data_IF_071375844808
#
_entry.id   IF_071375844808
#
_cell.length_a   1.000
_cell.length_b   1.000
_cell.length_c   1.000
_cell.angle_alpha   90.00
_cell.angle_beta   90.00
_cell.angle_gamma   90.00
#
_symmetry.space_group_name_H-M   'P 1'
#
loop_
_entity.id
_entity.type
_entity.pdbx_description
1 polymer ?
#
# COMPACT_ATOMS: atom_id res chain seq x y z
N UNK A 1 9.98 19.29 -20.56
CA UNK A 1 10.14 20.74 -20.20
C UNK A 1 9.18 20.81 -19.03
N UNK A 2 8.44 20.35 -18.23
CA UNK A 2 8.16 20.45 -16.78
C UNK A 2 8.71 19.47 -16.17
N UNK A 3 9.89 18.73 -16.55
CA UNK A 3 10.82 17.70 -15.13
C UNK A 3 12.14 18.76 -15.46
N UNK A 4 12.00 20.07 -16.41
CA UNK A 4 13.12 20.70 -16.11
C UNK A 4 13.49 21.87 -15.42
N UNK A 5 12.13 22.15 -15.10
CA UNK A 5 11.75 23.61 -14.22
C UNK A 5 11.99 22.72 -12.74
N UNK A 6 11.97 21.92 -12.02
CA UNK A 6 11.76 21.01 -10.83
C UNK A 6 12.97 20.92 -10.36
N UNK A 7 13.98 20.28 -11.66
CA UNK A 7 15.09 20.11 -11.60
C UNK A 7 16.14 21.53 -11.28
N UNK A 8 15.88 22.50 -12.11
CA UNK A 8 16.32 23.79 -11.56
C UNK A 8 16.01 24.22 -10.52
N UNK A 9 15.00 23.92 -9.84
CA UNK A 9 14.45 24.17 -8.31
C UNK A 9 15.48 23.84 -7.33
N UNK A 10 15.69 22.35 -7.27
CA UNK A 10 16.39 21.60 -6.61
C UNK A 10 17.83 22.25 -6.76
N UNK A 11 18.40 22.25 -8.31
CA UNK A 11 19.45 23.04 -8.25
C UNK A 11 19.57 24.41 -8.16
N UNK A 12 18.95 25.55 -8.13
CA UNK A 12 19.09 26.75 -8.35
C UNK A 12 19.12 27.43 -6.29
N UNK A 13 18.42 26.73 -5.69
CA UNK A 13 18.13 27.09 -3.88
C UNK A 13 17.13 28.39 -4.26
N UNK A 14 16.00 27.99 -4.82
CA UNK A 14 14.93 28.95 -5.13
C UNK A 14 14.12 28.74 -3.69
N UNK A 15 14.43 29.27 -2.69
CA UNK A 15 13.82 30.16 -1.31
C UNK A 15 12.18 29.27 -1.74
N UNK A 16 12.17 28.31 -1.04
CA UNK A 16 10.43 28.66 -0.31
C UNK A 16 9.73 30.06 0.00
N UNK A 17 8.85 30.31 -0.81
CA UNK A 17 7.73 31.05 0.03
C UNK A 17 7.36 30.59 1.77
N UNK A 18 7.47 31.99 2.24
CA UNK A 18 7.35 32.00 3.72
C UNK A 18 6.07 30.85 4.03
N UNK A 19 4.84 31.43 3.29
CA UNK A 19 3.50 30.91 3.31
C UNK A 19 3.00 30.77 1.82
N UNK A 20 2.15 29.56 2.43
CA UNK A 20 1.75 28.50 1.35
C UNK A 20 0.84 27.96 2.01
N UNK A 21 -0.12 27.60 1.08
CA UNK A 21 -1.62 27.22 1.05
C UNK A 21 -1.67 25.61 1.66
N UNK A 22 -1.85 24.71 2.34
CA UNK A 22 -2.21 23.61 2.74
C UNK A 22 -3.21 22.82 2.29
N UNK A 23 -2.72 21.70 1.23
CA UNK A 23 -4.04 20.46 0.71
C UNK A 23 -3.77 19.24 1.85
N UNK A 24 -4.93 19.20 2.98
CA UNK A 24 -4.92 18.13 3.56
C UNK A 24 -5.03 16.90 3.18
N UNK A 25 -4.28 15.96 3.68
CA UNK A 25 -4.36 14.43 2.87
C UNK A 25 -5.08 13.88 4.15
N UNK A 26 -5.82 12.64 3.67
CA UNK A 26 -5.78 11.64 4.98
C UNK A 26 -5.02 10.14 4.79
N UNK A 27 -4.29 10.29 3.78
CA UNK A 27 -4.52 8.68 3.63
C UNK A 27 -3.34 8.54 2.59
N UNK A 28 -2.47 9.84 2.80
CA UNK A 28 -1.25 9.41 2.07
C UNK A 28 -0.55 10.58 2.47
N UNK A 29 1.06 10.23 2.34
CA UNK A 29 2.13 11.33 2.85
C UNK A 29 2.95 11.48 1.72
N UNK A 30 2.86 12.58 1.05
CA UNK A 30 4.20 12.79 -0.10
C UNK A 30 5.77 13.22 0.41
N UNK A 31 6.94 12.27 0.09
CA UNK A 31 7.93 12.53 0.09
C UNK A 31 8.61 13.19 -0.88
N UNK A 32 10.28 14.60 -0.86
CA UNK A 32 10.62 15.14 -1.59
C UNK A 32 10.86 14.22 -3.18
N UNK A 33 10.81 14.39 -4.26
CA UNK A 33 11.09 14.05 -5.17
C UNK A 33 9.79 12.73 -5.96
N UNK A 34 9.25 12.78 -4.96
CA UNK A 34 8.11 11.64 -5.62
C UNK A 34 7.11 12.62 -6.32
N UNK A 35 6.67 11.64 -7.08
CA UNK A 35 5.62 12.50 -7.91
C UNK A 35 3.94 11.25 -7.46
N UNK A 36 3.15 12.17 -7.02
CA UNK A 36 2.08 11.53 -6.52
C UNK A 36 1.01 12.48 -6.81
N UNK A 37 -0.60 11.16 -7.65
CA UNK A 37 -1.80 11.74 -8.27
C UNK A 37 -2.45 11.88 -6.33
N UNK A 38 -3.01 12.83 -6.36
CA UNK A 38 -3.91 13.04 -5.45
C UNK A 38 -5.32 13.40 -5.95
N UNK A 39 -6.50 12.42 -5.20
CA UNK A 39 -8.03 12.68 -5.37
C UNK A 39 -8.22 13.82 -4.25
N UNK A 40 -8.81 14.99 -5.58
CA UNK A 40 -9.23 16.08 -4.35
C UNK A 40 -11.08 16.30 -5.29
N UNK A 41 -11.85 16.11 -3.89
CA UNK A 41 -13.42 16.26 -3.71
C UNK A 41 -13.93 17.63 -3.17
N UNK A 42 -13.46 18.22 -2.57
CA UNK A 42 -14.25 19.25 -1.78
C UNK A 42 -13.76 20.39 -2.69
N UNK A 43 -14.33 21.08 -2.97
CA UNK A 43 -14.75 22.53 -3.96
C UNK A 43 -14.02 23.59 -3.43
N UNK A 44 -13.80 23.62 -1.97
CA UNK A 44 -12.52 24.41 -1.12
C UNK A 44 -11.01 24.26 -1.73
N UNK A 45 -10.70 23.22 -1.47
CA UNK A 45 -9.13 22.70 -2.19
C UNK A 45 -9.11 22.56 -3.75
N UNK A 46 -10.67 22.48 -4.35
CA UNK A 46 -10.08 22.50 -5.78
C UNK A 46 -10.05 24.10 -6.27
N UNK A 47 -10.63 24.75 -6.01
CA UNK A 47 -10.41 26.12 -5.91
C UNK A 47 -8.72 26.73 -5.45
N UNK A 48 -8.39 26.25 -4.11
CA UNK A 48 -6.77 26.21 -3.88
C UNK A 48 -5.86 26.43 -5.20
N UNK A 49 -6.42 24.98 -5.17
CA UNK A 49 -5.31 24.36 -6.76
C UNK A 49 -5.89 24.88 -7.75
N UNK A 50 -6.48 25.24 -8.22
CA UNK A 50 -7.04 26.60 -9.39
C UNK A 50 -5.80 27.87 -8.69
N UNK A 51 -6.15 28.55 -7.63
CA UNK A 51 -5.11 29.67 -7.84
C UNK A 51 -3.84 29.53 -7.48
N UNK A 52 -3.01 28.02 -7.11
CA UNK A 52 -1.90 27.73 -6.65
C UNK A 52 -1.16 27.60 -8.11
N UNK A 53 -2.11 26.71 -9.28
CA UNK A 53 -1.40 26.84 -10.69
C UNK A 53 -1.45 28.41 -11.63
N UNK A 54 -2.28 29.19 -11.19
CA UNK A 54 -1.97 30.70 -11.61
C UNK A 54 -0.63 31.58 -10.42
N UNK A 55 -0.68 31.11 -9.75
CA UNK A 55 1.17 31.55 -9.08
C UNK A 55 2.39 31.03 -9.28
N UNK A 56 3.01 30.34 -8.13
CA UNK A 56 4.34 29.92 -7.62
C UNK A 56 4.02 28.37 -8.10
N UNK A 57 2.64 27.60 -8.62
CA UNK A 57 2.29 26.30 -8.07
C UNK A 57 2.29 25.50 -7.21
N UNK A 58 2.94 26.04 -6.41
CA UNK A 58 3.52 25.25 -4.52
C UNK A 58 2.21 25.48 -3.91
N UNK A 59 2.47 24.30 -3.08
CA UNK A 59 1.67 24.08 -1.93
C UNK A 59 2.02 23.40 -0.77
N UNK A 60 1.62 23.28 0.48
CA UNK A 60 1.97 22.05 1.69
C UNK A 60 0.88 20.91 1.19
N UNK A 61 1.40 19.83 1.22
CA UNK A 61 0.62 18.90 1.36
C UNK A 61 1.08 18.19 2.62
N UNK A 62 -0.09 17.75 3.48
CA UNK A 62 0.06 17.66 5.05
C UNK A 62 -0.89 16.25 5.11
N UNK A 63 -0.42 16.09 6.53
CA UNK A 63 -1.52 14.65 6.13
C UNK A 63 -2.58 14.79 8.19
N UNK A 64 -3.80 14.63 7.17
CA UNK A 64 -4.60 14.36 8.73
C UNK A 64 -4.39 14.03 10.18
N UNK A 65 -4.29 14.62 11.36
CA UNK A 65 -4.50 13.83 12.29
C UNK A 65 -5.62 13.29 12.33
N UNK A 66 -5.51 12.06 13.38
CA UNK A 66 -6.46 11.11 13.46
C UNK A 66 -7.18 11.53 14.87
N UNK A 67 -6.43 11.97 15.90
CA UNK A 67 -7.27 12.21 17.30
C UNK A 67 -7.89 13.40 17.37
N UNK A 68 -8.75 14.40 16.68
CA UNK A 68 -9.44 15.44 17.13
C UNK A 68 -10.61 14.95 16.42
N UNK A 69 -11.67 14.18 16.55
CA UNK A 69 -13.21 14.10 15.78
C UNK A 69 -13.89 13.99 14.95
N UNK A 70 -13.08 13.40 14.24
CA UNK A 70 -13.14 12.65 12.75
C UNK A 70 -13.08 13.61 11.38
N UNK A 71 -13.83 13.30 10.29
CA UNK A 71 -13.45 13.93 9.61
C UNK A 71 -14.38 15.16 8.80
N UNK A 72 -15.21 15.41 9.89
CA UNK A 72 -16.02 16.10 9.61
C UNK A 72 -15.73 17.73 10.35
N UNK A 73 -14.31 18.22 10.73
CA UNK A 73 -14.15 19.13 11.47
C UNK A 73 -13.37 20.26 10.32
N UNK A 74 -14.00 21.33 9.99
CA UNK A 74 -13.28 22.67 9.04
C UNK A 74 -12.50 23.69 10.18
N UNK A 75 -11.50 23.96 9.89
CA UNK A 75 -10.70 23.71 9.27
C UNK A 75 -9.77 22.14 9.67
N UNK A 76 -9.15 21.05 9.13
CA UNK A 76 -8.75 20.01 9.63
C UNK A 76 -7.46 20.10 10.11
N UNK A 77 -7.46 19.58 11.52
CA UNK A 77 -5.79 19.51 11.67
C UNK A 77 -5.18 18.77 11.21
N UNK A 78 -3.69 19.15 10.87
CA UNK A 78 -2.81 18.36 10.33
C UNK A 78 -1.95 18.31 11.13
N UNK A 79 -0.81 17.37 10.59
CA UNK A 79 0.84 17.08 11.40
C UNK A 79 1.92 18.47 10.46
N UNK A 80 2.06 18.72 11.89
CA UNK A 80 3.13 19.94 11.81
C UNK A 80 3.99 19.90 10.95
N UNK A 81 4.59 18.87 10.26
CA UNK A 81 5.97 18.17 9.39
C UNK A 81 4.57 17.69 7.77
N UNK A 82 5.18 18.29 6.67
CA UNK A 82 4.17 18.14 5.31
C UNK A 82 5.41 18.25 4.54
N UNK A 83 5.00 18.43 3.18
CA UNK A 83 5.98 18.37 2.29
C UNK A 83 5.66 19.59 1.44
N UNK A 84 6.30 20.63 1.29
CA UNK A 84 6.14 21.29 0.02
C UNK A 84 6.05 20.49 -1.35
N UNK A 85 4.91 21.09 -1.97
CA UNK A 85 5.05 20.39 -3.61
C UNK A 85 4.85 20.90 -4.18
N UNK A 86 4.97 21.08 -5.54
CA UNK A 86 4.61 21.98 -7.17
C UNK A 86 3.39 20.93 -7.71
N UNK A 87 2.58 21.83 -7.82
CA UNK A 87 0.95 21.36 -8.81
C UNK A 87 1.59 21.14 -10.31
N UNK A 88 2.13 20.13 -10.89
CA UNK A 88 2.36 19.55 -12.03
C UNK A 88 1.13 19.82 -13.14
N UNK A 89 0.21 19.04 -12.80
CA UNK A 89 -1.28 18.98 -13.29
C UNK A 89 -2.67 18.80 -12.94
N UNK A 90 -3.64 18.98 -12.90
CA UNK A 90 -4.96 19.09 -12.64
C UNK A 90 -5.54 18.36 -14.14
N UNK A 91 -6.55 17.30 -13.61
CA UNK A 91 -7.23 16.48 -14.56
C UNK A 91 -7.97 16.12 -14.25
N UNK A 92 -10.01 16.70 -14.74
CA UNK A 92 -11.15 16.08 -14.16
C UNK A 92 -11.53 14.73 -14.45
N UNK A 93 -11.74 14.23 -13.52
CA UNK A 93 -12.75 13.18 -13.47
C UNK A 93 -13.54 12.49 -13.20
N UNK A 94 -14.86 11.45 -13.72
CA UNK A 94 -16.00 11.23 -13.27
C UNK A 94 -16.20 11.50 -11.93
N UNK A 95 -14.77 10.64 -11.08
CA UNK A 95 -15.06 10.34 -9.87
C UNK A 95 -14.31 11.49 -8.43
N UNK A 96 -14.11 12.74 -9.47
CA UNK A 96 -13.42 13.70 -8.55
C UNK A 96 -12.12 14.40 -9.71
N UNK A 97 -11.00 15.18 -9.08
CA UNK A 97 -10.31 15.62 -9.34
C UNK A 97 -9.21 15.52 -9.32
N UNK A 98 -8.26 14.98 -9.85
CA UNK A 98 -6.71 14.12 -10.20
C UNK A 98 -5.76 15.28 -10.00
N UNK A 99 -5.01 15.49 -9.37
CA UNK A 99 -4.13 16.69 -9.09
C UNK A 99 -2.43 15.74 -8.97
N UNK A 100 -2.01 15.92 -9.65
CA UNK A 100 -0.53 15.48 -9.62
C UNK A 100 0.27 16.36 -8.74
N UNK A 101 0.66 15.80 -8.00
CA UNK A 101 2.18 16.74 -7.39
C UNK A 101 3.22 15.77 -6.95
N UNK A 102 4.34 16.74 -7.22
CA UNK A 102 5.47 16.72 -6.66
C UNK A 102 5.98 16.97 -5.84
N UNK A 103 6.43 16.24 -4.66
CA UNK A 103 7.24 16.82 -3.66
C UNK A 103 8.60 17.71 -3.73
N UNK A 104 9.05 18.38 -3.26
CA UNK A 104 10.14 19.27 -3.52
C UNK A 104 10.83 19.11 -1.99
N UNK A 105 10.42 19.50 -0.77
CA UNK A 105 10.72 19.54 0.34
C UNK A 105 9.96 19.04 1.37
N UNK A 106 10.60 18.40 2.94
CA UNK A 106 10.00 18.81 4.02
C UNK A 106 10.03 20.19 4.43
N UNK A 107 9.13 20.42 5.11
CA UNK A 107 8.48 21.93 6.02
C UNK A 107 7.62 21.29 7.06
N UNK A 108 8.35 22.12 8.19
CA UNK A 108 7.50 22.11 8.94
C UNK A 108 6.33 23.63 9.37
N UNK A 109 4.95 23.57 9.25
CA UNK A 109 3.80 24.44 9.51
C UNK A 109 4.42 25.06 11.17
N UNK A 110 4.51 26.12 11.02
CA UNK A 110 4.64 27.04 12.42
C UNK A 110 3.59 27.46 12.62
N UNK A 111 2.77 28.40 11.87
CA UNK A 111 1.55 28.92 12.31
C UNK A 111 0.11 28.93 11.05
N UNK A 112 -0.97 28.74 11.48
CA UNK A 112 -1.91 28.92 10.71
C UNK A 112 -2.49 30.36 10.37
N UNK A 113 -1.95 30.81 9.38
CA UNK A 113 -2.46 32.15 9.31
C UNK A 113 -3.73 32.83 8.76
N UNK A 114 -4.31 31.58 7.81
CA UNK A 114 -5.91 31.94 7.44
C UNK A 114 -6.51 30.67 7.78
N UNK A 115 -7.67 30.59 7.86
CA UNK A 115 -8.05 29.17 8.03
C UNK A 115 -9.84 29.36 6.78
N UNK A 116 -9.96 30.30 6.57
CA UNK A 116 -10.99 30.51 5.41
C UNK A 116 -10.28 31.47 3.41
N UNK A 117 -10.73 30.45 2.65
CA UNK A 117 -11.47 29.47 2.40
C UNK A 117 -10.48 28.03 3.00
N UNK A 118 -9.45 27.85 2.86
CA UNK A 118 -8.62 26.86 3.02
C UNK A 118 -7.39 27.64 4.25
N UNK A 119 -6.92 26.38 4.88
CA UNK A 119 -5.79 26.53 5.56
C UNK A 119 -4.86 27.14 4.64
N UNK A 120 -4.25 28.44 5.38
CA UNK A 120 -2.83 29.33 4.68
C UNK A 120 -2.08 28.98 5.85
N UNK A 121 -0.60 28.49 5.75
CA UNK A 121 0.53 28.48 7.10
C UNK A 121 1.88 29.33 6.66
N UNK A 122 2.17 29.36 7.76
CA UNK A 122 3.61 30.08 7.56
C UNK A 122 4.80 28.47 7.82
N UNK A 123 5.79 28.55 6.87
CA UNK A 123 6.39 27.69 7.07
C UNK A 123 7.89 27.94 7.07
N UNK A 124 8.50 26.75 7.71
CA UNK A 124 10.47 26.12 7.43
C UNK A 124 10.48 25.42 6.50
N UNK A 125 11.33 25.62 5.48
CA UNK A 125 12.50 24.52 5.24
C UNK A 125 12.79 23.69 6.57
N UNK A 126 13.12 21.82 5.97
CA UNK A 126 13.22 21.13 6.94
C UNK A 126 14.38 20.79 5.70
N UNK A 127 15.44 20.63 6.70
CA UNK A 127 16.94 19.98 6.19
C UNK A 127 17.27 18.94 6.59
N UNK A 128 17.47 17.67 5.86
CA UNK A 128 18.31 16.47 6.35
C UNK A 128 19.48 16.64 6.89
N UNK A 129 19.57 16.15 8.23
CA UNK A 129 20.91 16.04 9.08
C UNK A 129 21.33 14.96 8.39
N UNK A 130 22.23 15.01 7.65
CA UNK A 130 23.68 13.97 6.40
C UNK A 130 24.22 13.44 7.52
N UNK A 131 24.46 12.35 6.92
CA UNK A 131 25.21 11.01 7.50
C UNK A 131 25.84 10.45 6.46
N UNK A 132 27.20 10.19 6.81
CA UNK A 132 27.88 9.44 5.47
C UNK A 132 29.02 8.39 6.47
N UNK A 133 29.52 7.76 5.90
CA UNK A 133 30.70 5.87 6.33
C UNK A 133 30.03 4.92 5.92
N UNK A 134 30.93 4.24 6.57
CA UNK A 134 30.85 2.83 6.20
C UNK A 134 29.78 2.18 6.51
N UNK A 135 29.39 2.35 7.57
CA UNK A 135 27.75 2.14 8.68
C UNK A 135 26.89 2.21 7.88
N UNK A 136 26.49 3.50 7.08
CA UNK A 136 25.74 4.55 6.44
C UNK A 136 25.52 3.29 4.82
N UNK A 137 26.75 3.27 4.60
CA UNK A 137 26.62 2.37 3.44
C UNK A 137 26.37 0.99 3.64
N UNK A 138 26.55 0.40 4.17
CA UNK A 138 26.11 -0.76 4.71
C UNK A 138 24.70 -0.81 4.75
N UNK A 139 24.01 0.01 5.99
CA UNK A 139 22.83 0.21 5.88
C UNK A 139 21.68 0.20 4.77
N UNK A 140 22.30 1.41 3.58
CA UNK A 140 21.91 1.23 2.37
C UNK A 140 21.78 0.24 1.73
N UNK A 141 22.86 -0.47 1.73
CA UNK A 141 22.88 -2.07 0.98
C UNK A 141 22.05 -2.74 1.90
N UNK A 142 21.53 -2.94 2.69
CA UNK A 142 20.88 -4.07 3.32
C UNK A 142 18.99 -3.38 3.27
N UNK A 143 18.96 -1.83 3.30
CA UNK A 143 17.85 -1.54 2.93
C UNK A 143 17.57 -2.00 1.29
N UNK A 144 18.39 -2.17 0.29
CA UNK A 144 17.70 -2.29 -1.10
C UNK A 144 18.12 -3.89 -1.11
N UNK A 145 18.57 -4.53 -0.51
CA UNK A 145 18.61 -6.16 -0.24
C UNK A 145 17.03 -6.42 0.17
N UNK A 146 16.37 -6.18 1.21
CA UNK A 146 15.29 -6.06 1.33
C UNK A 146 14.33 -5.72 0.63
N UNK A 147 14.31 -4.68 0.25
CA UNK A 147 13.41 -3.86 -0.72
C UNK A 147 13.23 -4.91 -1.68
N UNK A 148 14.26 -5.12 -2.62
CA UNK A 148 14.31 -6.13 -4.09
C UNK A 148 13.48 -8.02 -3.27
N UNK A 149 14.16 -8.01 -2.06
CA UNK A 149 12.81 -9.36 -2.15
C UNK A 149 11.64 -9.13 -1.93
N UNK A 150 11.28 -7.46 -1.33
CA UNK A 150 9.38 -7.56 -1.04
C UNK A 150 8.96 -7.05 -2.58
N UNK A 151 9.77 -6.66 -3.45
CA UNK A 151 9.32 -6.79 -4.81
C UNK A 151 9.21 -8.00 -5.87
N UNK A 152 10.40 -8.73 -5.43
CA UNK A 152 9.99 -9.98 -6.07
C UNK A 152 9.20 -11.08 -5.85
N UNK A 153 8.79 -10.47 -3.88
CA UNK A 153 7.48 -11.51 -3.54
C UNK A 153 6.31 -10.66 -3.73
N UNK A 154 6.05 -9.52 -4.54
CA UNK A 154 5.08 -8.85 -4.46
C UNK A 154 4.18 -8.64 -5.96
N UNK A 155 3.64 -9.09 -7.07
CA UNK A 155 3.55 -9.59 -8.40
C UNK A 155 2.88 -8.01 -8.56
N UNK A 156 2.50 -6.98 -7.84
CA UNK A 156 1.95 -5.86 -8.56
C UNK A 156 2.69 -4.71 -8.41
N UNK A 157 4.60 -5.14 -7.93
CA UNK A 157 5.84 -4.17 -8.17
C UNK A 157 6.33 -4.26 -9.27
N UNK A 158 6.34 -3.22 -10.11
CA UNK A 158 7.41 -3.27 -11.13
C UNK A 158 8.59 -3.57 -10.72
N UNK A 159 9.21 -5.16 -11.33
CA UNK A 159 10.67 -4.95 -11.06
C UNK A 159 11.64 -3.39 -11.79
N UNK A 160 11.78 -2.91 -12.32
CA UNK A 160 12.11 -1.79 -12.73
C UNK A 160 12.47 -0.53 -11.44
N UNK A 161 11.78 -0.94 -10.49
CA UNK A 161 11.63 -0.03 -8.99
C UNK A 161 13.36 -0.21 -8.45
N UNK A 162 13.59 -1.88 -8.56
CA UNK A 162 15.21 -2.48 -8.00
C UNK A 162 16.17 -1.51 -8.61
N UNK A 163 15.94 -1.50 -9.85
CA UNK A 163 17.12 -0.76 -11.02
C UNK A 163 16.96 0.75 -10.38
N UNK A 164 15.43 1.55 -10.45
CA UNK A 164 15.57 2.94 -9.98
C UNK A 164 16.50 2.87 -8.79
N UNK A 165 16.03 2.42 -7.89
CA UNK A 165 16.89 2.62 -6.42
C UNK A 165 18.05 2.26 -6.53
N UNK A 166 18.70 1.48 -7.11
CA UNK A 166 20.05 1.19 -7.37
C UNK A 166 20.51 2.38 -7.89
N UNK A 167 20.43 3.46 -8.53
CA UNK A 167 20.93 4.70 -8.78
C UNK A 167 20.72 6.04 -8.05
N UNK A 168 20.47 5.14 -6.98
CA UNK A 168 19.98 6.37 -5.59
C UNK A 168 21.35 6.49 -4.81
N UNK A 169 21.75 7.30 -4.98
CA UNK A 169 23.48 7.22 -4.06
C UNK A 169 23.19 7.93 -2.87
N UNK A 170 22.20 8.64 -2.18
CA UNK A 170 22.29 9.34 -0.84
C UNK A 170 21.11 9.01 -0.36
N UNK A 171 21.45 8.35 1.11
CA UNK A 171 20.96 7.74 1.94
C UNK A 171 19.21 7.97 2.23
N UNK A 172 19.04 9.66 2.21
CA UNK A 172 17.87 10.34 2.62
C UNK A 172 16.99 9.70 1.59
N UNK A 173 17.16 10.19 0.27
CA UNK A 173 16.26 10.22 -1.12
C UNK A 173 16.00 8.53 -1.02
N UNK A 174 16.91 7.78 -1.07
CA UNK A 174 16.49 6.05 -1.13
C UNK A 174 15.36 5.58 -0.31
N UNK A 175 16.00 6.31 1.32
CA UNK A 175 14.60 6.10 2.06
C UNK A 175 13.11 6.36 1.57
N UNK A 176 13.82 7.55 1.50
CA UNK A 176 11.77 8.23 0.87
C UNK A 176 11.43 7.67 -0.59
N UNK A 177 12.11 7.73 -1.11
CA UNK A 177 11.74 6.33 -2.52
C UNK A 177 10.88 5.30 -2.16
N UNK A 178 11.54 4.80 -1.42
CA UNK A 178 11.32 2.93 -1.01
C UNK A 178 10.40 2.68 -0.41
N UNK A 179 9.83 4.23 0.75
CA UNK A 179 8.88 4.07 1.54
C UNK A 179 7.54 4.90 0.76
N UNK A 180 8.02 5.65 -0.35
CA UNK A 180 6.66 6.40 -1.16
C UNK A 180 5.96 5.19 -1.70
N UNK A 181 6.91 3.93 -2.39
CA UNK A 181 6.61 3.04 -3.08
C UNK A 181 5.50 1.65 -2.41
N UNK A 182 6.06 1.75 -1.18
CA UNK A 182 5.26 0.09 -0.35
C UNK A 182 4.11 0.74 -0.13
N UNK A 183 3.55 -0.32 0.22
CA UNK A 183 1.62 -0.24 0.82
C UNK A 183 2.02 -0.01 2.52
N UNK A 184 2.92 0.70 3.23
CA UNK A 184 3.16 0.88 4.46
C UNK A 184 1.80 1.74 4.98
N UNK A 185 1.27 1.49 6.54
CA UNK A 185 0.83 2.53 6.90
C UNK A 185 0.91 3.58 7.52
N UNK A 186 -0.20 4.44 7.11
CA UNK A 186 0.01 6.10 6.82
C UNK A 186 1.11 6.34 7.69
N UNK A 187 0.81 6.15 9.05
CA UNK A 187 1.62 6.77 10.35
C UNK A 187 2.96 6.55 10.39
N UNK A 188 3.54 5.10 9.75
CA UNK A 188 4.82 4.60 9.64
C UNK A 188 5.51 5.56 8.63
N UNK A 189 4.72 6.09 7.77
CA UNK A 189 5.32 7.01 6.42
C UNK A 189 5.71 8.50 6.99
N UNK A 190 4.79 8.91 7.95
CA UNK A 190 4.69 10.17 8.30
C UNK A 190 5.81 10.30 9.86
N UNK A 191 5.90 9.03 10.46
CA UNK A 191 6.90 9.05 11.18
C UNK A 191 8.13 9.09 10.41
N UNK A 192 8.43 8.73 8.90
CA UNK A 192 9.65 8.73 8.23
C UNK A 192 10.28 10.15 7.79
N UNK A 193 8.64 10.75 7.36
CA UNK A 193 8.84 12.35 7.00
C UNK A 193 8.95 12.98 7.91
N UNK A 194 8.81 12.96 9.12
CA UNK A 194 9.52 13.44 10.56
C UNK A 194 10.99 13.20 11.01
N UNK A 195 11.10 12.76 10.25
CA UNK A 195 12.75 11.75 10.97
C UNK A 195 13.93 12.77 10.22
N UNK A 196 14.42 13.72 10.04
CA UNK A 196 15.37 14.16 9.85
C UNK A 196 17.31 13.51 10.03
N UNK A 197 17.13 13.20 10.76
CA UNK A 197 18.24 12.47 10.63
C UNK A 197 18.53 11.06 9.81
N UNK A 198 19.04 11.09 8.99
CA UNK A 198 18.83 10.28 7.81
C UNK A 198 19.44 8.41 8.48
N UNK A 199 19.95 8.72 8.82
CA UNK A 199 20.69 6.92 9.76
C UNK A 199 19.89 6.91 10.40
N UNK A 200 19.45 7.83 11.40
CA UNK A 200 17.53 6.82 12.14
C UNK A 200 16.66 6.91 11.04
N UNK A 201 16.21 7.37 10.18
CA UNK A 201 15.75 7.05 8.93
C UNK A 201 15.73 5.99 8.58
N UNK A 202 17.11 5.42 8.03
CA UNK A 202 17.20 4.07 7.60
C UNK A 202 17.13 2.90 8.41
N UNK A 203 17.48 3.18 9.93
CA UNK A 203 16.92 2.33 10.67
C UNK A 203 15.93 1.79 10.85
N UNK A 204 14.97 3.12 10.91
CA UNK A 204 13.63 2.65 11.14
C UNK A 204 12.34 2.42 9.74
N UNK A 205 13.43 2.31 8.67
CA UNK A 205 12.92 1.51 7.09
C UNK A 205 13.38 0.55 7.09
N UNK A 206 14.85 0.65 7.50
CA UNK A 206 14.79 -1.39 7.91
C UNK A 206 14.39 -2.26 8.63
N UNK A 207 13.72 -1.60 9.75
CA UNK A 207 12.71 -2.15 10.50
C UNK A 207 11.54 -2.54 10.01
N UNK A 208 11.05 -1.44 9.01
CA UNK A 208 9.41 -1.71 8.98
C UNK A 208 9.82 -2.39 7.70
N UNK A 209 10.88 -2.48 6.63
CA UNK A 209 10.84 -3.77 5.65
C UNK A 209 10.81 -4.73 5.97
N UNK A 210 11.72 -5.06 7.42
CA UNK A 210 11.84 -6.83 7.80
C UNK A 210 10.24 -7.10 8.15
N UNK A 211 9.43 -6.03 8.85
CA UNK A 211 7.99 -6.55 9.08
C UNK A 211 7.35 -6.90 7.98
N UNK A 212 7.26 -5.77 6.72
CA UNK A 212 6.42 -6.31 5.82
C UNK A 212 7.14 -7.43 4.90
N UNK A 213 8.19 -7.74 4.83
CA UNK A 213 9.08 -8.56 3.91
C UNK A 213 8.23 -10.26 5.16
N UNK A 214 8.22 -10.37 6.47
CA UNK A 214 7.74 -11.20 6.54
C UNK A 214 6.36 -11.65 6.56
N UNK A 215 5.49 -10.68 6.81
CA UNK A 215 3.90 -10.38 6.29
C UNK A 215 4.30 -11.05 4.91
N UNK A 216 4.84 -10.64 3.77
CA UNK A 216 4.34 -11.04 2.55
C UNK A 216 4.86 -12.27 2.41
N UNK A 217 6.32 -13.14 3.31
CA UNK A 217 6.20 -14.32 3.09
C UNK A 217 5.57 -15.11 3.88
N UNK A 218 4.94 -14.74 5.04
CA UNK A 218 3.66 -15.76 5.75
C UNK A 218 2.60 -15.50 5.14
N UNK A 219 1.76 -14.80 4.12
CA UNK A 219 1.20 -14.26 2.85
C UNK A 219 1.29 -15.95 1.87
N UNK A 220 2.27 -15.42 1.28
CA UNK A 220 2.94 -16.28 -0.09
C UNK A 220 2.85 -17.88 0.85
N UNK A 221 2.77 -18.47 2.19
CA UNK A 221 2.92 -19.63 2.13
C UNK A 221 1.78 -19.94 3.04
N UNK A 222 0.61 -19.29 3.16
CA UNK A 222 -0.83 -19.50 3.39
C UNK A 222 -1.22 -19.71 2.09
N UNK A 223 -0.85 -18.93 1.15
CA UNK A 223 -1.57 -19.00 -0.17
C UNK A 223 -0.82 -20.34 -1.40
N UNK A 224 -0.17 -21.19 -0.79
CA UNK A 224 0.77 -22.75 -1.15
C UNK A 224 -0.14 -23.32 -0.58
N UNK A 225 -0.01 -22.90 1.11
CA UNK A 225 -0.93 -24.21 1.46
C UNK A 225 -1.93 -24.37 1.05
N UNK A 226 -3.08 -23.45 0.88
CA UNK A 226 -4.40 -23.62 0.71
C UNK A 226 -4.57 -24.10 -0.96
N UNK A 227 -3.33 -23.77 -2.18
CA UNK A 227 -3.33 -24.62 -3.29
C UNK A 227 -3.12 -25.48 -3.19
N UNK A 228 -2.20 -26.25 -2.31
CA UNK A 228 -2.29 -27.72 -2.18
C UNK A 228 -3.40 -28.35 -1.84
N UNK A 229 -4.16 -27.80 -0.84
CA UNK A 229 -5.16 -28.02 -0.53
C UNK A 229 -6.34 -28.46 -1.29
N UNK A 230 -6.57 -27.65 -2.28
CA UNK A 230 -7.44 -27.84 -3.61
C UNK A 230 -7.25 -28.65 -4.92
N UNK A 231 -6.04 -28.58 -4.66
CA UNK A 231 -5.04 -29.91 -5.63
C UNK A 231 -5.07 -31.37 -5.33
N UNK A 232 -5.28 -31.28 -3.76
CA UNK A 232 -5.43 -32.59 -3.29
C UNK A 232 -6.83 -32.95 -3.45
N UNK A 233 -7.88 -32.17 -3.29
CA UNK A 233 -9.04 -32.27 -3.26
C UNK A 233 -9.74 -32.45 -4.17
N UNK A 234 -9.12 -32.04 -5.83
CA UNK A 234 -9.62 -31.97 -6.83
C UNK A 234 -9.22 -32.67 -7.41
N UNK A 235 -7.97 -33.71 -7.09
CA UNK A 235 -7.52 -35.18 -7.21
C UNK A 235 -8.45 -36.17 -6.78
N UNK A 236 -8.62 -35.88 -5.81
CA UNK A 236 -9.54 -36.44 -5.02
C UNK A 236 -10.47 -37.23 -5.82
N UNK A 237 -11.48 -36.19 -5.35
CA UNK A 237 -13.21 -35.77 -6.26
C UNK A 237 -12.67 -36.83 -7.80
N UNK A 238 -11.89 -36.47 -8.37
CA UNK A 238 -11.34 -37.19 -10.10
C UNK A 238 -11.51 -38.15 -9.74
N UNK A 239 -10.73 -38.86 -8.94
CA UNK A 239 -10.03 -40.30 -9.11
C UNK A 239 -11.90 -41.35 -8.34
N UNK A 240 -12.56 -40.61 -7.60
CA UNK A 240 -13.50 -41.37 -6.79
C UNK A 240 -14.57 -41.23 -8.00
N UNK A 241 -14.87 -40.44 -9.09
CA UNK A 241 -15.53 -40.56 -10.20
C UNK A 241 -15.16 -41.22 -10.97
N UNK A 242 -13.62 -41.61 -11.06
CA UNK A 242 -13.24 -42.93 -12.02
C UNK A 242 -13.22 -44.07 -11.70
N UNK A 243 -13.26 -43.82 -10.08
CA UNK A 243 -13.84 -45.30 -9.45
C UNK A 243 -15.32 -45.64 -9.64
N UNK A 244 -16.18 -44.77 -10.00
CA UNK A 244 -17.63 -45.06 -10.01
C UNK A 244 -17.46 -45.14 -11.59
N UNK A 245 -16.89 -44.93 -12.01
CA UNK A 245 -17.07 -44.99 -13.64
C UNK A 245 -16.66 -46.52 -14.14
N UNK A 246 -15.41 -46.55 -13.33
CA UNK A 246 -15.14 -48.33 -13.67
C UNK A 246 -15.95 -48.87 -12.91
N UNK A 247 -16.35 -49.22 -11.38
CA UNK A 247 -17.35 -49.67 -10.97
C UNK A 247 -18.96 -50.15 -11.70
N UNK A 248 -19.30 -48.85 -12.77
CA UNK A 248 -20.05 -49.35 -13.29
C UNK A 248 -20.06 -49.60 -14.74
N UNK A 249 -19.46 -49.51 -15.53
CA UNK A 249 -18.33 -50.35 -16.49
C UNK A 249 -18.09 -51.27 -16.29
N UNK A 250 -17.56 -52.49 -15.09
CA UNK A 250 -17.25 -53.37 -14.65
C UNK A 250 -18.96 -54.43 -14.02
N UNK A 251 -19.92 -53.81 -14.42
CA UNK A 251 -21.38 -54.04 -13.76
C UNK A 251 -21.39 -54.14 -12.34
N UNK A 252 -20.67 -54.14 -11.79
CA UNK A 252 -20.72 -54.33 -9.87
C UNK A 252 -22.03 -53.63 -9.71
N UNK A 253 -22.29 -52.82 -10.34
CA UNK A 253 -23.88 -51.83 -9.86
C UNK A 253 -24.89 -53.34 -10.02
N UNK A 254 -24.61 -54.06 -10.41
CA UNK A 254 -25.91 -55.01 -10.36
C UNK A 254 -25.50 -56.33 -9.34
N UNK A 255 -24.75 -56.59 -8.71
CA UNK A 255 -24.48 -56.98 -7.62
C UNK A 255 -24.50 -57.11 -6.28
N UNK A 256 -25.85 -57.16 -6.12
CA UNK A 256 -26.10 -56.85 -4.46
C UNK A 256 -25.42 -58.19 -3.48
N UNK A 257 -24.63 -57.79 -2.89
CA UNK A 257 -23.56 -58.89 -2.19
C UNK A 257 -24.42 -59.93 -1.57
N UNK A 258 -23.63 -60.94 -1.90
CA UNK A 258 -24.45 -62.35 -1.79
C UNK A 258 -24.88 -62.36 -0.20
N UNK A 259 -24.48 -61.82 0.77
CA UNK A 259 -24.75 -61.50 2.05
C UNK A 259 -26.55 -61.24 2.23
N UNK A 260 -26.28 -59.73 1.38
CA UNK A 260 -27.39 -58.96 1.73
C UNK A 260 -28.39 -59.72 1.08
N UNK A 261 -28.71 -60.17 -0.13
CA UNK A 261 -29.39 -61.51 -1.05
C UNK A 261 -29.50 -62.03 0.32
N UNK A 262 -29.07 -62.96 1.00
CA UNK A 262 -29.44 -63.95 1.62
C UNK A 262 -29.80 -63.87 3.30
N UNK A 263 -29.88 -62.06 4.05
CA UNK A 263 -30.38 -61.46 4.82
C UNK A 263 -31.95 -60.93 4.01
N UNK A 264 -31.90 -60.26 3.29
CA UNK A 264 -33.32 -60.06 2.57
C UNK A 264 -34.64 -61.90 2.80
N UNK A 265 -33.89 -62.70 1.97
CA UNK A 265 -34.55 -64.24 1.79
C UNK A 265 -35.11 -64.88 3.53
N UNK A 266 -34.32 -64.35 4.24
CA UNK A 266 -34.45 -64.72 5.35
C UNK A 266 -35.40 -63.56 6.34
N UNK A 267 -35.47 -62.70 6.02
CA UNK A 267 -36.27 -61.47 6.33
C UNK A 267 -38.35 -61.86 5.50
N UNK A 268 -37.67 -62.03 4.37
CA UNK A 268 -38.89 -62.22 3.45
C UNK A 268 -39.76 -63.32 4.23
N UNK A 269 -39.21 -64.82 4.71
CA UNK A 269 -39.24 -65.98 5.47
C UNK A 269 -40.15 -65.48 6.72
N UNK A 270 -39.68 -65.03 7.36
CA UNK A 270 -40.31 -64.44 8.85
C UNK A 270 -41.69 -63.34 8.59
N UNK A 271 -42.80 -64.56 8.49
CA UNK A 271 -43.57 -63.29 8.32
C UNK A 271 -43.58 -61.96 9.68
N UNK A 272 -42.98 -60.50 9.38
CA UNK A 272 -42.64 -59.42 10.09
C UNK A 272 -44.40 -58.69 10.28
N UNK A 273 -44.81 -58.32 11.45
CA UNK A 273 -45.55 -57.51 11.81
C UNK A 273 -45.93 -56.21 10.63
N UNK A 274 -46.35 -55.59 10.20
CA UNK A 274 -46.75 -54.50 9.82
C UNK A 274 -45.84 -53.33 10.00
N UNK A 275 -45.38 -53.27 11.48
CA UNK A 275 -44.57 -52.16 12.34
C UNK A 275 -43.03 -51.92 11.94
N UNK A 276 -43.10 -53.15 11.04
CA UNK A 276 -41.30 -53.41 10.79
C UNK A 276 -40.67 -52.84 9.55
N UNK A 277 -42.14 -52.99 8.69
CA UNK A 277 -41.75 -52.82 6.80
C UNK A 277 -41.87 -51.56 6.24
N UNK A 278 -41.44 -50.50 7.21
CA UNK A 278 -41.23 -49.21 6.77
C UNK A 278 -40.16 -48.59 7.43
N UNK A 279 -38.71 -48.93 7.38
CA UNK A 279 -38.14 -47.66 7.21
C UNK A 279 -37.01 -47.83 6.34
#
# INVERSE_FOLDING_TARGET
MEHQEVKDMEEKGQKLPEVLPILPVRDSVIFPRMVIPLMVRDEEYLKMVDQVLQTDKLLIVAMIKEADGGADRRPPQVHHVGTAGVVLKLTKTEEGTVVVVQGVSRVKIQEIISSEPFQIARITPLHDIERSGKEIEAMMTSTWGLFKQIVDLSPHLPSELVQLSRNVDQPGPLADMIVSTLNMERNKKQEILETLDVKERLRKVILFLNEELELQKMGKRIQEQVRKGIDKSQREYYLREQLKAIQKELGIDKEEPPEIQAIKEKLEKKALPEAVAQV
#
